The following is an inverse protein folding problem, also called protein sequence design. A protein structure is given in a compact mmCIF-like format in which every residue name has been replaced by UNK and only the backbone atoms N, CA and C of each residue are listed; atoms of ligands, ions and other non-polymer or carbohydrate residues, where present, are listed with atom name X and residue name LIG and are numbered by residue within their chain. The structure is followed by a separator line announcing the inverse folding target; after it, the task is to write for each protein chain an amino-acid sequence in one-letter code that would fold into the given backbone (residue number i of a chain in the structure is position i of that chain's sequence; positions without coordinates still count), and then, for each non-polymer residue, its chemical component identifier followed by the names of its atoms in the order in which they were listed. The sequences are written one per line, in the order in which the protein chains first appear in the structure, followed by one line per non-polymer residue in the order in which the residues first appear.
data_IF_535704530272
#
_entry.id   IF_535704530272
#
_cell.length_a   1.000
_cell.length_b   1.000
_cell.length_c   1.000
_cell.angle_alpha   90.00
_cell.angle_beta   90.00
_cell.angle_gamma   90.00
#
_symmetry.space_group_name_H-M   'P 1'
#
loop_
_entity.id
_entity.type
_entity.pdbx_description
1 polymer ?
#
# COMPACT_ATOMS: atom_id res chain seq x y z
N UNK A 1 20.46 -0.47 17.69
CA UNK A 1 19.83 0.29 19.01
C UNK A 1 18.48 -0.60 19.08
N UNK A 2 17.54 0.06 20.14
CA UNK A 2 16.38 -0.39 19.81
C UNK A 2 15.10 1.03 19.07
N UNK A 3 15.91 1.83 19.55
CA UNK A 3 15.30 3.47 18.81
C UNK A 3 15.75 2.81 17.20
N UNK A 4 16.34 2.28 16.14
CA UNK A 4 16.62 2.50 15.13
C UNK A 4 16.52 0.70 14.84
N UNK A 5 15.82 0.06 14.99
CA UNK A 5 15.53 -1.22 14.88
C UNK A 5 14.53 -1.38 13.85
N UNK A 6 14.25 -0.76 13.55
CA UNK A 6 12.45 -0.45 12.42
C UNK A 6 13.64 -0.65 11.00
N UNK A 7 14.56 0.45 10.67
CA UNK A 7 15.55 1.21 9.88
C UNK A 7 16.52 -0.47 9.36
N UNK A 8 16.54 -1.18 10.08
CA UNK A 8 17.40 -2.88 9.81
C UNK A 8 16.33 -3.16 8.60
N UNK A 9 15.31 -2.86 8.45
CA UNK A 9 14.33 -4.09 7.85
C UNK A 9 14.46 -3.34 6.56
N UNK A 10 14.44 -1.37 6.42
CA UNK A 10 13.99 -0.75 5.48
C UNK A 10 14.78 -1.42 4.32
N UNK A 11 15.98 -1.68 3.99
CA UNK A 11 16.63 -1.93 2.77
C UNK A 11 16.36 -3.86 1.92
N UNK A 12 16.05 -4.52 2.75
CA UNK A 12 15.54 -5.80 2.50
C UNK A 12 14.16 -5.60 1.61
N UNK A 13 13.33 -4.46 2.30
CA UNK A 13 12.06 -4.47 2.28
C UNK A 13 12.04 -3.95 1.06
N UNK A 14 12.37 -3.01 0.90
CA UNK A 14 12.43 -1.66 -0.13
C UNK A 14 13.54 -2.96 -1.44
N UNK A 15 14.38 -3.82 -1.37
CA UNK A 15 14.82 -4.21 -2.26
C UNK A 15 13.62 -5.11 -2.97
N UNK A 16 12.50 -5.60 -2.37
CA UNK A 16 11.13 -6.67 -2.64
C UNK A 16 10.42 -5.76 -3.02
N UNK A 17 10.48 -4.81 -3.01
CA UNK A 17 8.95 -3.55 -2.85
C UNK A 17 10.11 -3.30 -4.65
N UNK A 18 11.07 -3.43 -4.86
CA UNK A 18 11.05 -2.73 -6.26
C UNK A 18 11.24 -0.61 -5.62
N UNK A 19 11.61 -0.65 -5.01
CA UNK A 19 11.38 1.04 -4.55
C UNK A 19 12.30 1.54 -3.74
N UNK A 20 12.62 2.50 -3.55
CA UNK A 20 13.45 3.65 -2.54
C UNK A 20 13.66 3.27 -1.43
N UNK A 21 15.11 3.18 -0.57
CA UNK A 21 14.28 2.87 1.14
C UNK A 21 13.54 4.23 1.34
N UNK A 22 13.42 5.21 1.10
CA UNK A 22 12.81 6.59 1.50
C UNK A 22 10.78 6.34 1.19
N UNK A 23 10.73 5.70 0.35
CA UNK A 23 9.19 5.31 0.06
C UNK A 23 9.18 3.98 0.83
N UNK A 24 9.64 3.56 1.78
CA UNK A 24 9.11 1.90 2.30
C UNK A 24 9.40 2.68 3.80
N UNK A 25 8.76 2.08 4.78
CA UNK A 25 8.94 1.15 6.55
C UNK A 25 7.37 0.67 7.03
N UNK A 26 8.05 -0.16 8.01
CA UNK A 26 7.11 -0.85 9.01
C UNK A 26 6.61 -0.22 9.61
N UNK A 27 5.23 -0.76 9.81
CA UNK A 27 4.06 -0.12 11.17
C UNK A 27 2.95 -0.74 10.96
N UNK A 28 2.55 -1.17 11.93
CA UNK A 28 0.98 -1.27 12.33
C UNK A 28 0.56 -2.83 11.69
N UNK A 29 -0.25 -2.73 11.13
CA UNK A 29 -1.26 -4.27 10.29
C UNK A 29 -1.17 -3.58 9.24
N UNK A 30 -1.56 -4.20 7.86
CA UNK A 30 -2.06 -4.34 6.39
C UNK A 30 -3.54 -3.69 6.68
N UNK A 31 -4.90 -3.57 7.22
CA UNK A 31 -5.64 -3.09 7.06
C UNK A 31 -5.84 -1.89 7.63
N UNK A 32 -5.02 -1.33 8.76
CA UNK A 32 -4.61 -0.60 9.78
C UNK A 32 -3.84 0.36 8.66
N UNK A 33 -2.75 0.24 7.93
CA UNK A 33 -2.20 1.08 7.16
C UNK A 33 -2.43 1.40 5.94
N UNK A 34 -3.56 0.57 5.39
CA UNK A 34 -4.72 0.70 4.41
C UNK A 34 -4.76 2.08 4.52
N UNK A 35 -6.14 1.79 5.79
CA UNK A 35 -6.92 2.89 6.06
C UNK A 35 -6.01 4.11 6.29
N UNK A 36 -4.92 4.26 7.02
CA UNK A 36 -4.35 5.31 7.30
C UNK A 36 -3.56 6.08 5.72
N UNK A 37 -3.22 4.83 4.79
CA UNK A 37 -2.39 5.64 3.77
C UNK A 37 -4.44 6.08 3.14
N UNK A 38 -5.36 5.75 2.80
CA UNK A 38 -6.36 6.12 2.27
C UNK A 38 -6.74 8.00 3.18
N UNK A 39 -6.32 8.36 4.48
CA UNK A 39 -6.27 9.34 5.22
C UNK A 39 -5.68 10.30 3.72
N UNK A 40 -4.61 10.09 2.84
CA UNK A 40 -4.28 11.37 2.44
C UNK A 40 -4.02 10.83 0.86
N UNK A 41 -4.40 9.34 1.02
CA UNK A 41 -4.81 9.33 -0.86
C UNK A 41 -6.11 9.09 -1.35
N UNK A 42 -6.92 9.09 -0.60
CA UNK A 42 -8.86 9.27 -1.03
C UNK A 42 -9.14 10.31 -0.43
N UNK A 43 -9.07 11.80 -1.32
CA UNK A 43 -9.67 12.68 -0.98
C UNK A 43 -11.18 12.98 -1.82
N UNK A 44 -11.72 12.69 -1.88
CA UNK A 44 -13.19 13.09 -2.59
C UNK A 44 -13.84 14.22 -2.47
N UNK A 45 -13.66 14.81 -4.13
CA UNK A 45 -14.07 16.24 -4.25
C UNK A 45 -14.42 16.32 -5.69
N UNK A 46 -16.01 17.18 -5.10
CA UNK A 46 -16.38 17.71 -6.45
C UNK A 46 -17.13 15.93 -7.27
N UNK A 47 -16.74 15.93 -8.27
CA UNK A 47 -17.29 14.55 -8.84
C UNK A 47 -16.61 13.78 -8.54
N UNK A 48 -15.46 14.08 -8.26
CA UNK A 48 -13.88 12.81 -8.35
C UNK A 48 -14.32 11.98 -6.46
N UNK A 49 -15.15 11.51 -6.49
CA UNK A 49 -15.62 10.17 -5.46
C UNK A 49 -15.54 8.99 -5.54
N UNK A 50 -15.19 8.28 -6.79
CA UNK A 50 -15.45 7.09 -6.82
C UNK A 50 -14.29 5.99 -6.41
N UNK A 51 -13.85 4.85 -5.93
CA UNK A 51 -13.39 3.97 -5.67
C UNK A 51 -13.38 2.76 -6.66
N UNK A 52 -12.38 2.44 -7.28
CA UNK A 52 -12.18 1.00 -8.62
C UNK A 52 -11.24 -0.35 -7.88
N UNK A 53 -12.40 -0.99 -7.44
CA UNK A 53 -11.60 -2.45 -7.19
C UNK A 53 -12.01 -4.00 -7.81
N UNK A 54 -11.35 -4.41 -7.27
CA UNK A 54 -11.72 -6.26 -8.50
C UNK A 54 -12.63 -6.90 -7.30
N UNK A 55 -13.87 -7.44 -7.99
CA UNK A 55 -15.15 -7.99 -7.23
C UNK A 55 -14.34 -9.24 -6.76
N UNK A 56 -15.24 -9.04 -5.61
CA UNK A 56 -14.42 -10.72 -4.89
C UNK A 56 -13.19 -10.55 -4.05
N UNK A 57 -12.50 -8.98 -4.11
CA UNK A 57 -11.32 -8.75 -3.40
C UNK A 57 -11.32 -9.52 -2.14
N UNK A 58 -10.32 -9.84 -0.92
CA UNK A 58 -10.63 -10.16 0.59
C UNK A 58 -11.27 -9.12 0.99
N UNK A 59 -11.98 -10.18 2.11
CA UNK A 59 -13.01 -9.30 3.30
C UNK A 59 -12.33 -8.10 3.43
N UNK A 60 -11.33 -8.31 3.75
CA UNK A 60 -10.78 -6.97 4.74
C UNK A 60 -10.70 -5.77 4.07
N UNK A 61 -11.01 -5.86 2.48
CA UNK A 61 -10.24 -4.50 1.87
C UNK A 61 -11.80 -4.09 1.39
N UNK A 62 -12.70 -5.01 1.27
CA UNK A 62 -13.74 -4.87 1.23
C UNK A 62 -14.69 -3.95 2.21
N UNK A 63 -14.29 -4.42 2.75
CA UNK A 63 -14.71 -3.52 4.86
C UNK A 63 -14.10 -2.31 4.69
N UNK A 64 -12.59 -2.11 4.26
CA UNK A 64 -11.93 -0.91 4.33
C UNK A 64 -12.26 -0.03 3.10
N UNK A 65 -13.02 -0.15 2.39
CA UNK A 65 -13.25 0.36 0.82
C UNK A 65 -15.08 0.90 1.34
N UNK A 66 -15.53 0.11 1.97
CA UNK A 66 -16.99 0.60 2.37
C UNK A 66 -17.05 1.50 3.37
N UNK A 67 -16.59 0.96 4.25
CA UNK A 67 -16.24 2.11 5.81
C UNK A 67 -15.42 3.22 5.24
N UNK A 68 -14.47 3.52 4.45
CA UNK A 68 -13.80 4.54 4.00
C UNK A 68 -14.97 5.81 3.46
N UNK A 69 -15.59 5.21 2.46
CA UNK A 69 -16.71 5.78 1.47
C UNK A 69 -17.94 6.38 2.60
N UNK A 70 -18.25 5.50 3.25
CA UNK A 70 -19.03 6.07 4.54
C UNK A 70 -18.60 7.04 4.96
N UNK A 71 -17.56 7.01 6.07
CA UNK A 71 -16.82 7.69 6.74
C UNK A 71 -16.88 9.31 5.78
N UNK A 72 -16.73 9.05 4.41
CA UNK A 72 -16.74 10.45 3.64
C UNK A 72 -18.10 11.33 3.42
N UNK A 73 -19.29 10.37 3.94
CA UNK A 73 -20.72 10.58 3.98
C UNK A 73 -21.06 10.01 2.24
N UNK A 74 -20.54 9.21 2.13
CA UNK A 74 -20.52 8.88 0.32
C UNK A 74 -21.35 7.30 0.81
N UNK A 75 -22.13 6.78 -0.73
CA UNK A 75 -22.86 5.36 -0.38
C UNK A 75 -22.24 4.73 -1.20
N UNK A 76 -21.90 3.75 -0.65
CA UNK A 76 -21.11 2.44 -0.91
C UNK A 76 -21.78 2.17 -2.44
N UNK A 77 -23.07 1.99 -2.76
CA UNK A 77 -23.57 1.17 -3.74
C UNK A 77 -23.32 2.12 -4.73
N UNK A 78 -23.04 3.37 -4.68
CA UNK A 78 -22.89 4.42 -5.51
C UNK A 78 -21.29 4.87 -6.02
N UNK A 79 -20.82 4.70 -5.31
CA UNK A 79 -19.22 5.02 -5.33
C UNK A 79 -17.91 4.06 -5.08
N UNK A 80 -18.68 2.95 -4.93
CA UNK A 80 -18.00 1.83 -5.19
C UNK A 80 -17.67 0.77 -6.95
N UNK A 81 -16.83 0.63 -7.70
CA UNK A 81 -16.78 0.38 -9.01
C UNK A 81 -16.50 -1.03 -8.43
N UNK A 82 -16.73 -1.87 -8.81
CA UNK A 82 -16.15 -3.62 -8.95
C UNK A 82 -15.97 -4.31 -10.35
N UNK A 83 -14.89 -4.21 -10.79
CA UNK A 83 -14.56 -5.17 -11.87
C UNK A 83 -14.72 -6.19 -11.47
N UNK A 84 -15.51 -7.20 -12.48
CA UNK A 84 -16.11 -8.36 -12.32
C UNK A 84 -15.84 -9.82 -13.46
N UNK A 85 -15.24 -10.73 -12.91
CA UNK A 85 -14.87 -11.70 -14.20
C UNK A 85 -15.93 -11.40 -15.17
N UNK A 86 -15.22 -12.01 -16.52
CA UNK A 86 -16.59 -12.31 -17.84
C UNK A 86 -17.30 -13.89 -17.07
N UNK A 87 -18.63 -13.48 -18.30
CA UNK A 87 -19.41 -14.63 -17.50
C UNK A 87 -18.73 -16.35 -17.72
N UNK A 88 -18.69 -17.15 -17.00
CA UNK A 88 -18.19 -18.35 -17.06
C UNK A 88 -16.54 -18.21 -17.06
N UNK A 89 -15.72 -17.63 -16.34
CA UNK A 89 -14.54 -16.85 -15.92
C UNK A 89 -14.61 -17.05 -14.60
N UNK A 90 -13.34 -16.90 -13.89
CA UNK A 90 -12.55 -16.95 -12.87
C UNK A 90 -11.59 -15.82 -12.57
N UNK A 91 -11.14 -15.43 -13.75
CA UNK A 91 -9.94 -14.82 -13.35
C UNK A 91 -10.45 -13.10 -14.16
N UNK A 92 -10.20 -12.11 -14.02
CA UNK A 92 -10.14 -10.59 -14.51
C UNK A 92 -8.66 -9.97 -15.80
N UNK A 93 -9.53 -9.96 -17.12
CA UNK A 93 -8.73 -9.39 -17.92
C UNK A 93 -8.11 -8.10 -17.52
N UNK A 94 -7.24 -8.02 -17.80
CA UNK A 94 -6.15 -6.86 -17.52
C UNK A 94 -7.07 -5.71 -18.40
N UNK A 95 -7.75 -5.86 -19.84
CA UNK A 95 -8.27 -4.90 -21.00
C UNK A 95 -9.67 -4.37 -20.28
N UNK A 96 -10.00 -5.63 -19.38
CA UNK A 96 -11.58 -5.32 -18.68
C UNK A 96 -11.50 -3.92 -17.74
N UNK A 97 -10.21 -4.19 -16.62
CA UNK A 97 -9.79 -3.36 -15.54
C UNK A 97 -9.56 -2.26 -16.53
N UNK A 98 -8.90 -1.76 -17.65
CA UNK A 98 -8.37 -0.77 -17.97
C UNK A 98 -9.84 -0.20 -18.65
N UNK A 99 -10.47 -0.69 -18.84
CA UNK A 99 -11.97 -0.31 -19.83
C UNK A 99 -12.65 0.44 -18.51
N UNK A 100 -12.64 -0.06 -17.27
CA UNK A 100 -13.32 -0.04 -16.43
C UNK A 100 -13.24 1.44 -16.07
N UNK A 101 -11.62 1.60 -16.04
CA UNK A 101 -10.91 3.13 -15.35
C UNK A 101 -11.16 4.05 -16.39
N UNK A 102 -11.04 3.76 -17.66
CA UNK A 102 -11.41 4.67 -18.45
C UNK A 102 -12.88 5.15 -18.47
N UNK A 103 -13.99 4.37 -18.44
CA UNK A 103 -15.13 4.67 -18.65
C UNK A 103 -15.80 5.34 -16.82
N UNK A 104 -14.96 5.06 -16.12
CA UNK A 104 -15.01 5.83 -14.95
C UNK A 104 -14.77 7.28 -15.30
N UNK A 105 -13.29 7.41 -15.62
CA UNK A 105 -12.78 8.76 -16.04
C UNK A 105 -12.67 9.60 -15.00
N UNK A 106 -13.19 10.68 -14.93
CA UNK A 106 -12.80 11.77 -13.75
C UNK A 106 -13.88 11.61 -12.77
N UNK A 107 -14.79 10.71 -12.83
CA UNK A 107 -15.48 10.22 -11.45
C UNK A 107 -14.01 10.09 -10.81
N UNK A 108 -13.35 8.99 -10.99
CA UNK A 108 -12.53 8.13 -9.88
C UNK A 108 -11.35 8.15 -9.54
N UNK A 109 -11.55 8.33 -8.22
CA UNK A 109 -10.77 8.83 -6.65
C UNK A 109 -9.67 7.86 -7.14
N UNK A 110 -9.88 6.69 -6.80
CA UNK A 110 -9.00 5.95 -6.11
C UNK A 110 -9.16 4.52 -6.99
N UNK A 111 -7.99 3.97 -7.22
CA UNK A 111 -7.68 2.41 -7.95
C UNK A 111 -7.22 1.89 -6.67
N UNK A 112 -7.96 0.77 -5.82
CA UNK A 112 -7.33 -0.11 -5.06
C UNK A 112 -7.38 -1.60 -5.47
N UNK A 113 -6.26 -2.19 -5.89
CA UNK A 113 -5.91 -3.17 -6.05
C UNK A 113 -5.43 -4.46 -5.64
N UNK A 114 -5.64 -5.51 -5.54
CA UNK A 114 -4.20 -7.11 -4.77
C UNK A 114 -3.23 -6.97 -5.81
N UNK A 115 -2.29 -6.87 -5.03
CA UNK A 115 -1.31 -7.65 -6.62
C UNK A 115 -1.20 -8.86 -6.64
N UNK A 116 -1.66 -9.82 -5.77
CA UNK A 116 -2.14 -11.02 -6.45
C UNK A 116 -3.57 -11.38 -6.00
N UNK A 117 -4.41 -11.97 -6.16
CA UNK A 117 -6.16 -12.35 -5.78
C UNK A 117 -5.91 -13.58 -5.09
N UNK A 118 -6.11 -13.38 -3.61
CA UNK A 118 -6.18 -14.21 -2.64
C UNK A 118 -6.84 -15.95 -3.04
N UNK A 119 -8.06 -15.47 -3.89
CA UNK A 119 -8.70 -16.88 -4.09
C UNK A 119 -7.99 -17.41 -5.31
N UNK A 120 -8.25 -17.02 -6.05
CA UNK A 120 -7.71 -17.70 -8.03
C UNK A 120 -5.89 -17.63 -8.07
N UNK A 121 -5.17 -16.76 -7.14
CA UNK A 121 -3.96 -16.77 -7.61
C UNK A 121 -3.46 -15.63 -8.84
N UNK A 122 -4.07 -15.28 -9.15
CA UNK A 122 -4.03 -14.48 -10.47
C UNK A 122 -2.95 -12.94 -9.86
N UNK A 123 -1.76 -13.06 -10.70
CA UNK A 123 -1.43 -11.72 -10.45
C UNK A 123 -1.22 -10.94 -11.42
N UNK A 124 -2.10 -9.47 -10.84
CA UNK A 124 -1.93 -8.61 -11.88
C UNK A 124 -1.55 -7.60 -12.65
N UNK A 125 -1.57 -7.44 -13.58
CA UNK A 125 -0.51 -6.40 -14.42
C UNK A 125 -0.70 -4.92 -13.88
N UNK A 126 0.34 -4.95 -12.59
CA UNK A 126 -0.51 -3.92 -11.70
C UNK A 126 0.60 -2.55 -12.24
N UNK A 127 1.48 -2.75 -13.43
CA UNK A 127 2.28 -1.21 -14.24
C UNK A 127 1.38 -0.60 -14.92
N UNK A 128 0.28 -1.38 -16.20
CA UNK A 128 -0.69 -1.29 -16.82
C UNK A 128 -2.15 -0.65 -16.07
N UNK A 129 -2.27 -1.07 -14.87
CA UNK A 129 -3.44 -0.32 -14.17
C UNK A 129 -3.56 0.50 -13.40
N UNK A 130 -1.78 0.85 -12.70
CA UNK A 130 -1.16 2.22 -12.30
C UNK A 130 -1.23 3.36 -13.04
N UNK A 131 -0.91 2.83 -14.29
CA UNK A 131 -0.84 4.08 -15.96
C UNK A 131 -2.13 4.35 -16.19
N UNK A 132 -2.68 2.96 -15.97
CA UNK A 132 -4.68 3.61 -16.71
C UNK A 132 -5.09 4.97 -15.06
N UNK A 133 -5.16 4.46 -14.28
CA UNK A 133 -5.41 5.24 -13.62
C UNK A 133 -4.80 6.84 -13.32
N UNK A 134 -4.05 6.65 -13.48
CA UNK A 134 -2.95 7.95 -13.39
C UNK A 134 -3.50 9.18 -14.75
N UNK A 135 -3.84 8.11 -15.64
CA UNK A 135 -4.09 9.04 -16.82
C UNK A 135 -5.54 8.98 -16.89
N UNK A 136 -6.68 9.09 -16.74
CA UNK A 136 -7.96 9.82 -16.12
C UNK A 136 -7.79 10.02 -14.62
N UNK A 137 -6.42 10.77 -13.50
CA UNK A 137 -5.80 11.42 -12.74
C UNK A 137 -6.72 10.97 -11.18
N UNK A 138 -7.14 9.63 -11.20
CA UNK A 138 -6.93 8.48 -9.90
C UNK A 138 -5.49 8.48 -9.17
N UNK A 139 -5.94 8.54 -7.80
CA UNK A 139 -4.72 8.13 -7.31
C UNK A 139 -4.28 6.02 -7.19
N UNK A 140 -3.84 5.46 -7.16
CA UNK A 140 -3.61 4.19 -7.33
C UNK A 140 -2.63 3.70 -5.91
N UNK A 141 -3.36 2.65 -5.28
CA UNK A 141 -3.26 2.27 -4.13
C UNK A 141 -2.98 0.62 -4.47
N UNK A 142 -2.23 -0.62 -3.27
CA UNK A 142 -2.08 -1.59 -3.47
C UNK A 142 -2.22 -2.48 -2.64
N UNK A 143 -3.18 -3.83 -2.42
CA UNK A 143 -2.89 -4.30 -1.25
C UNK A 143 -2.09 -5.55 -1.59
N UNK A 144 -0.49 -5.17 -0.96
CA UNK A 144 0.56 -6.49 -1.51
C UNK A 144 0.30 -7.70 -0.94
N UNK A 145 -0.68 -7.92 0.16
CA UNK A 145 -0.36 -9.17 1.22
C UNK A 145 -0.13 -11.00 0.73
N UNK A 146 -0.38 -10.29 -0.99
CA UNK A 146 0.13 -11.89 -1.22
C UNK A 146 1.23 -11.86 -2.62
N UNK A 147 1.30 -10.94 -2.95
CA UNK A 147 2.23 -10.44 -3.94
C UNK A 147 3.60 -9.88 -3.48
N UNK A 148 4.18 -9.48 -1.98
CA UNK A 148 5.39 -9.39 -1.35
C UNK A 148 6.09 -10.38 -0.80
N UNK A 149 7.12 -10.53 -1.47
CA UNK A 149 7.90 -11.76 -1.30
C UNK A 149 7.85 -13.22 -2.10
N UNK A 150 6.86 -12.78 -3.26
CA UNK A 150 5.82 -14.07 -3.84
C UNK A 150 6.52 -13.43 -5.26
N UNK A 151 5.96 -12.28 -5.75
CA UNK A 151 6.19 -12.11 -7.15
C UNK A 151 7.11 -10.77 -7.40
N UNK A 152 7.88 -10.34 -8.51
CA UNK A 152 8.63 -9.45 -8.62
C UNK A 152 7.46 -7.93 -8.67
N UNK A 153 8.12 -7.39 -8.01
CA UNK A 153 7.36 -5.83 -7.62
C UNK A 153 8.81 -4.44 -8.47
N UNK A 154 8.25 -3.91 -8.58
CA UNK A 154 8.71 -2.51 -9.64
C UNK A 154 7.81 -1.06 -8.88
N UNK A 155 7.41 -0.97 -7.32
CA UNK A 155 6.82 -0.28 -7.09
C UNK A 155 7.22 1.20 -7.80
N UNK A 156 8.61 1.61 -7.35
CA UNK A 156 8.78 3.16 -8.04
C UNK A 156 8.89 2.93 -9.23
N UNK A 157 9.24 2.15 -10.32
CA UNK A 157 9.44 2.38 -11.58
C UNK A 157 7.51 2.33 -12.21
N UNK A 158 6.97 1.69 -11.52
CA UNK A 158 5.60 1.79 -11.65
C UNK A 158 4.47 3.09 -11.10
N UNK A 159 5.61 3.90 -10.64
CA UNK A 159 5.20 5.11 -10.35
C UNK A 159 3.54 5.29 -9.20
N UNK A 160 3.58 4.01 -8.39
CA UNK A 160 2.41 3.42 -7.88
C UNK A 160 2.25 4.52 -6.52
N UNK A 161 1.09 4.89 -5.95
CA UNK A 161 0.90 6.10 -5.13
C UNK A 161 1.46 5.53 -4.07
N UNK A 162 0.64 4.59 -3.32
CA UNK A 162 1.01 3.70 -2.23
C UNK A 162 0.50 2.40 -2.17
N UNK A 163 1.22 1.51 -1.00
CA UNK A 163 0.86 0.24 -0.86
C UNK A 163 1.11 -0.14 0.28
N UNK A 164 0.76 -1.35 0.71
CA UNK A 164 0.78 -1.69 2.05
C UNK A 164 0.72 -3.35 1.81
N UNK A 165 1.48 -4.21 2.85
CA UNK A 165 1.60 -5.71 2.94
C UNK A 165 1.47 -5.93 4.45
N UNK A 166 1.58 -7.20 4.68
CA UNK A 166 1.67 -8.12 5.88
C UNK A 166 2.74 -8.78 5.95
N UNK A 167 3.49 -8.91 6.55
CA UNK A 167 4.87 -9.86 6.55
C UNK A 167 5.15 -10.96 7.12
N UNK A 168 4.20 -10.95 7.68
CA UNK A 168 3.58 -13.04 8.53
C UNK A 168 3.11 -13.87 7.37
N UNK A 169 2.97 -13.69 5.79
CA UNK A 169 2.59 -14.57 4.57
C UNK A 169 4.36 -15.00 4.40
N UNK A 170 4.10 -14.85 3.00
CA UNK A 170 5.33 -14.82 2.46
C UNK A 170 6.52 -14.10 2.58
N UNK A 171 6.87 -13.54 3.13
CA UNK A 171 7.88 -12.31 4.50
C UNK A 171 8.08 -13.69 5.06
N UNK A 172 7.40 -14.85 5.86
CA UNK A 172 7.75 -15.42 6.78
C UNK A 172 8.07 -14.42 8.49
N UNK A 173 7.61 -13.55 8.52
CA UNK A 173 7.88 -12.77 9.87
C UNK A 173 6.79 -13.22 10.75
N UNK A 174 6.09 -14.13 10.69
CA UNK A 174 5.56 -15.23 11.89
C UNK A 174 4.21 -14.64 12.16
N UNK A 175 3.17 -15.37 13.08
CA UNK A 175 2.02 -14.75 12.98
C UNK A 175 2.07 -13.30 13.87
N UNK A 176 1.05 -12.43 13.23
CA UNK A 176 0.82 -11.29 14.14
C UNK A 176 1.97 -10.50 13.72
N UNK A 177 2.86 -10.46 12.49
CA UNK A 177 4.34 -9.63 12.45
C UNK A 177 3.67 -8.38 12.20
N UNK A 178 4.54 -7.22 12.01
CA UNK A 178 4.33 -6.05 11.87
C UNK A 178 4.13 -6.03 10.75
N UNK A 179 3.32 -5.21 9.88
CA UNK A 179 3.02 -4.80 8.62
C UNK A 179 4.32 -3.88 7.75
N UNK A 180 4.50 -3.84 6.56
CA UNK A 180 4.79 -2.79 6.12
C UNK A 180 4.20 -2.14 4.93
N UNK A 181 4.82 -0.57 5.01
CA UNK A 181 4.16 0.08 3.62
C UNK A 181 4.84 0.85 2.90
N UNK A 182 4.28 1.26 1.35
CA UNK A 182 5.02 2.08 0.87
C UNK A 182 4.78 3.48 0.27
N UNK A 183 5.47 4.30 -0.03
CA UNK A 183 4.50 5.41 -0.29
C UNK A 183 5.67 6.31 -1.50
N UNK A 184 5.33 6.92 -2.93
CA UNK A 184 6.18 7.33 -3.51
C UNK A 184 6.43 8.18 -2.81
N UNK A 185 8.28 8.09 -3.20
CA UNK A 185 9.28 9.56 -3.14
C UNK A 185 8.46 10.55 -3.44
N UNK A 186 7.21 11.28 -4.49
CA UNK A 186 6.82 11.92 -4.60
C UNK A 186 6.05 12.85 -3.79
N UNK A 187 5.82 12.30 -2.84
CA UNK A 187 4.98 12.76 -1.51
C UNK A 187 5.97 12.57 -0.43
N UNK A 188 6.70 12.07 -0.65
CA UNK A 188 8.06 12.42 0.76
C UNK A 188 8.22 13.41 1.21
N UNK A 189 8.29 14.41 0.29
CA UNK A 189 7.99 15.27 1.03
C UNK A 189 7.08 17.03 1.36
N UNK A 190 5.94 16.19 1.18
CA UNK A 190 4.47 17.24 1.20
C UNK A 190 3.82 17.27 2.32
N UNK A 191 4.27 18.22 3.39
CA UNK A 191 3.87 18.39 4.46
C UNK A 191 2.53 18.83 4.44
N UNK A 192 2.08 19.37 3.71
CA UNK A 192 0.53 19.71 3.21
C UNK A 192 -0.65 18.33 3.02
N UNK A 193 0.19 17.48 2.93
CA UNK A 193 -0.96 15.99 2.75
C UNK A 193 -1.64 15.68 4.05
N UNK A 194 -2.75 15.60 3.52
CA UNK A 194 -3.55 15.45 5.02
C UNK A 194 -3.08 13.66 5.11
N UNK A 195 -3.02 13.60 6.44
CA UNK A 195 -2.06 12.51 7.34
C UNK A 195 -2.26 12.31 8.73
N UNK A 196 -2.90 11.61 9.34
CA UNK A 196 -2.80 11.44 10.72
C UNK A 196 -0.93 11.23 11.06
N UNK A 197 -0.89 12.19 12.21
CA UNK A 197 0.46 12.36 13.10
C UNK A 197 0.21 11.76 13.77
N UNK A 198 1.84 10.83 14.43
CA UNK A 198 2.39 10.26 15.75
C UNK A 198 3.63 10.87 15.28
N UNK A 199 3.71 10.34 17.10
CA UNK A 199 5.29 11.07 17.91
C UNK A 199 6.63 10.55 17.16
N UNK A 200 6.00 8.80 16.52
CA UNK A 200 6.91 8.22 15.63
C UNK A 200 7.40 8.88 14.25
N UNK A 201 6.40 9.48 13.86
CA UNK A 201 6.85 9.86 12.23
C UNK A 201 6.79 11.60 12.67
N UNK A 202 6.97 11.71 13.79
CA UNK A 202 7.61 13.41 13.60
C UNK A 202 9.00 13.75 13.34
N UNK A 203 9.64 14.08 12.93
CA UNK A 203 10.96 14.80 13.07
C UNK A 203 11.70 14.16 13.65
N UNK A 204 12.98 13.23 13.54
CA UNK A 204 13.34 12.50 14.34
C UNK A 204 14.36 13.45 15.53
N UNK A 205 15.25 14.54 14.59
CA UNK A 205 16.37 15.55 15.04
C UNK A 205 15.54 16.19 16.50
N UNK A 206 14.64 16.51 16.13
CA UNK A 206 13.68 17.22 17.44
C UNK A 206 12.60 16.57 17.78
N UNK A 207 12.21 15.71 17.59
CA UNK A 207 11.06 15.00 18.23
C UNK A 207 11.33 15.02 19.67
N UNK A 208 12.54 14.85 20.43
CA UNK A 208 12.50 14.84 21.82
C UNK A 208 12.80 16.20 22.41
N UNK A 209 12.46 17.44 21.82
CA UNK A 209 12.01 18.72 22.20
C UNK A 209 10.19 18.94 22.49
N UNK A 210 9.76 18.20 22.32
CA UNK A 210 8.40 17.86 22.92
C UNK A 210 8.02 19.18 22.50
N UNK A 211 8.43 19.41 21.12
CA UNK A 211 7.76 20.92 20.09
C UNK A 211 5.75 20.59 19.72
N UNK A 212 5.61 21.79 19.95
CA UNK A 212 3.82 21.60 19.57
C UNK A 212 3.60 21.59 17.88
N UNK A 213 3.05 21.00 17.54
CA UNK A 213 2.94 21.11 15.70
C UNK A 213 3.15 19.78 15.67
N UNK A 214 2.90 19.46 14.61
CA UNK A 214 3.23 17.83 13.59
C UNK A 214 4.13 18.56 12.43
N UNK A 215 5.45 18.35 12.65
CA UNK A 215 6.96 18.16 11.52
C UNK A 215 6.54 16.91 10.97
N UNK A 216 6.57 16.13 10.27
CA UNK A 216 6.74 14.62 9.56
C UNK A 216 7.89 15.15 9.58
N UNK A 217 8.56 13.24 9.26
CA UNK A 217 9.90 12.82 8.25
C UNK A 217 9.46 12.95 7.11
N UNK A 218 10.38 13.12 6.56
CA UNK A 218 10.85 13.04 4.94
C UNK A 218 10.24 11.16 4.64
N UNK A 219 9.44 11.29 3.37
CA UNK A 219 9.32 10.02 2.93
C UNK A 219 8.56 8.72 4.11
N UNK A 220 8.60 7.80 3.28
CA UNK A 220 7.69 6.77 4.65
C UNK A 220 7.35 7.09 5.22
N UNK A 221 8.60 6.77 5.87
CA UNK A 221 8.96 7.20 7.34
C UNK A 221 8.09 8.24 8.28
N UNK A 222 7.40 9.37 7.51
CA UNK A 222 6.55 10.39 7.88
C UNK A 222 4.76 9.72 8.36
N UNK A 223 4.80 8.79 7.76
CA UNK A 223 3.51 7.91 8.51
C UNK A 223 2.91 7.01 9.30
N UNK A 224 4.72 7.14 9.93
CA UNK A 224 4.69 5.95 11.19
C UNK A 224 3.98 6.86 12.35
N UNK A 225 3.16 6.08 13.47
CA UNK A 225 2.13 6.81 14.50
C UNK A 225 3.05 6.65 15.86
N UNK A 226 3.51 5.06 16.31
CA UNK A 226 3.79 4.82 17.37
C UNK A 226 5.41 4.00 17.12
N UNK A 227 6.03 4.04 18.40
CA UNK A 227 6.99 2.50 18.60
C UNK A 227 6.53 1.38 18.02
N UNK A 228 7.33 0.76 17.18
CA UNK A 228 6.77 -0.62 16.26
C UNK A 228 7.33 -1.87 17.71
N UNK A 229 6.62 -2.94 17.33
CA UNK A 229 7.19 -3.89 18.65
C UNK A 229 8.46 -4.39 17.51
N UNK A 230 9.39 -4.41 18.84
CA UNK A 230 10.45 -4.92 18.49
C UNK A 230 10.75 -6.29 18.50
N UNK A 231 10.22 -7.29 19.41
CA UNK A 231 10.05 -8.67 19.00
C UNK A 231 9.22 -8.97 17.55
N UNK A 232 8.42 -8.43 16.99
CA UNK A 232 7.82 -8.62 15.23
C UNK A 232 9.01 -8.32 14.89
N UNK A 233 9.63 -7.53 14.74
CA UNK A 233 10.64 -6.57 13.89
C UNK A 233 12.14 -7.85 14.16
N UNK A 234 12.32 -8.67 14.74
CA UNK A 234 13.60 -9.12 15.43
C UNK A 234 13.28 -10.43 14.37
N UNK A 235 11.69 -11.15 14.20
CA UNK A 235 11.85 -12.43 13.65
C UNK A 235 11.56 -11.96 11.98
N UNK A 236 11.02 -10.97 11.84
CA UNK A 236 10.81 -10.52 10.34
C UNK A 236 12.97 -10.03 9.94
N UNK A 237 13.48 -9.70 10.97
CA UNK A 237 14.64 -9.42 10.14
C UNK A 237 15.53 -11.11 10.15
N UNK A 238 15.28 -11.70 10.71
CA UNK A 238 15.73 -13.36 10.68
C UNK A 238 15.75 -13.73 9.08
N UNK A 239 14.15 -13.59 8.84
CA UNK A 239 13.76 -13.69 7.46
C UNK A 239 14.54 -13.00 6.45
N UNK A 240 14.53 -11.77 6.67
CA UNK A 240 14.65 -10.65 5.62
C UNK A 240 16.14 -10.85 5.16
N UNK A 241 17.14 -11.70 6.33
CA UNK A 241 18.39 -12.24 5.93
C UNK A 241 18.79 -12.93 5.43
N UNK A 242 17.44 -14.28 5.04
CA UNK A 242 17.61 -15.50 4.06
C UNK A 242 17.22 -14.38 2.61
N UNK A 243 15.87 -13.83 3.00
CA UNK A 243 16.06 -12.88 1.51
C UNK A 243 16.68 -12.55 0.49
N UNK A 244 17.72 -11.62 1.46
CA UNK A 244 18.97 -11.21 1.18
C UNK A 244 20.26 -11.81 0.37
N UNK A 245 20.02 -13.50 0.39
CA UNK A 245 21.12 -14.51 0.01
C UNK A 245 20.31 -14.82 -1.65
N UNK A 246 19.06 -14.57 -2.08
CA UNK A 246 18.15 -15.17 -3.16
C UNK A 246 18.21 -13.95 -3.99
N UNK A 247 18.63 -13.78 -5.63
CA UNK A 247 18.51 -13.12 -6.32
C UNK A 247 17.14 -12.64 -6.44
N UNK A 248 16.91 -11.60 -7.20
CA UNK A 248 15.48 -10.96 -7.28
C UNK A 248 14.79 -11.26 -8.57
N UNK A 249 15.18 -12.15 -9.60
CA UNK A 249 14.79 -12.45 -10.54
C UNK A 249 14.53 -13.91 -10.48
N UNK A 250 14.59 -14.27 -9.25
CA UNK A 250 14.20 -16.06 -8.94
C UNK A 250 12.56 -15.60 -8.66
N UNK A 251 11.98 -14.16 -8.65
CA UNK A 251 10.61 -14.15 -7.94
C UNK A 251 10.04 -13.65 -9.39
N UNK A 252 10.98 -13.45 -10.18
CA UNK A 252 10.27 -12.40 -11.79
C UNK A 252 10.19 -14.08 -12.84
N UNK A 253 10.66 -15.25 -12.21
CA UNK A 253 10.32 -16.77 -13.02
C UNK A 253 9.50 -17.31 -12.75
N UNK A 254 8.88 -16.83 -11.59
CA UNK A 254 7.44 -17.52 -11.35
C UNK A 254 6.05 -17.03 -11.84
#
# INVERSE_FOLDING_TARGET
RWYDYHKQLIPSLARLAGANQSEVTVMGTLTGNLHLLMVSFFQPKGKRTKILMEAGAFPSDQYLVETQLKFHGLDPEKHLIEVKPREGERILHTEDIVKAITETGDELALVLFSGVQYLTGQAFDLETITRAGHQVGAMVGLDLAHAMGNVGLKLHTWNVDFAAWCNYKYLNGGPGCIAGLYVHEKYGNRPDMNRFGGWWGYDEETRFLMQKGFKPMSGAQGWQLSNENILSMASLKASMQLFDQVPLDWLEEQ
#
